data_IF_357687886552
#
_entry.id   IF_357687886552
#
_cell.length_a   1.000
_cell.length_b   1.000
_cell.length_c   1.000
_cell.angle_alpha   90.00
_cell.angle_beta   90.00
_cell.angle_gamma   90.00
#
_symmetry.space_group_name_H-M   'P 1'
#
loop_
_entity.id
_entity.type
_entity.pdbx_description
1 polymer ?
#
# COMPACT_ATOMS: atom_id res chain seq x y z
N UNK A 1 17.76 17.74 1.01
CA UNK A 1 16.84 16.81 2.18
C UNK A 1 17.23 15.47 1.54
N UNK A 2 17.51 14.55 2.62
CA UNK A 2 18.26 13.20 2.22
C UNK A 2 16.80 12.27 2.53
N UNK A 3 16.49 11.94 1.33
CA UNK A 3 15.18 10.69 1.27
C UNK A 3 16.01 9.54 1.87
N UNK A 4 15.42 8.87 2.57
CA UNK A 4 15.25 7.43 3.01
C UNK A 4 14.32 6.71 2.94
N UNK A 5 13.98 6.26 1.54
CA UNK A 5 12.63 5.04 1.81
C UNK A 5 13.19 4.32 2.09
N UNK A 6 13.20 3.38 3.39
CA UNK A 6 13.31 2.18 3.85
C UNK A 6 12.91 0.95 2.91
N UNK A 7 13.88 0.28 2.10
CA UNK A 7 13.56 -0.62 1.18
C UNK A 7 14.31 -1.92 1.99
N UNK A 8 13.11 -2.70 2.40
CA UNK A 8 13.60 -4.26 2.94
C UNK A 8 13.25 -4.96 1.70
N UNK A 9 14.27 -6.01 1.34
CA UNK A 9 14.26 -6.81 0.37
C UNK A 9 13.26 -7.86 0.49
N UNK A 10 12.91 -9.13 -0.34
CA UNK A 10 12.44 -9.99 0.15
C UNK A 10 12.73 -10.54 1.15
N UNK A 11 11.92 -10.85 2.63
CA UNK A 11 12.83 -12.18 3.16
C UNK A 11 13.41 -13.16 3.37
N UNK A 12 13.98 -13.57 4.03
CA UNK A 12 14.50 -14.98 3.93
C UNK A 12 13.36 -15.87 4.27
N UNK A 13 13.82 -17.44 4.00
CA UNK A 13 12.65 -18.55 4.87
C UNK A 13 12.12 -18.45 6.03
N UNK A 14 13.25 -17.97 6.97
CA UNK A 14 13.27 -17.91 8.31
C UNK A 14 12.58 -16.73 8.42
N UNK A 15 13.19 -15.51 8.34
CA UNK A 15 12.29 -14.09 8.50
C UNK A 15 11.04 -14.24 7.96
N UNK A 16 10.20 -14.73 7.22
CA UNK A 16 8.77 -15.03 6.58
C UNK A 16 7.91 -16.15 7.19
N UNK A 17 8.95 -16.75 8.32
CA UNK A 17 8.31 -17.65 9.25
C UNK A 17 8.12 -17.33 10.71
N UNK A 18 9.25 -16.11 10.92
CA UNK A 18 8.65 -15.60 12.24
C UNK A 18 8.19 -14.50 12.13
N UNK A 19 7.70 -13.70 11.27
CA UNK A 19 6.70 -12.60 10.41
C UNK A 19 5.46 -12.92 10.59
N UNK A 20 4.99 -14.48 10.21
CA UNK A 20 3.65 -15.16 10.09
C UNK A 20 3.42 -15.48 11.80
N UNK A 21 4.41 -16.10 12.43
CA UNK A 21 3.89 -16.23 13.59
C UNK A 21 3.62 -14.77 14.47
N UNK A 22 4.45 -13.88 14.76
CA UNK A 22 4.50 -12.69 15.03
C UNK A 22 3.26 -11.80 14.80
N UNK A 23 3.05 -12.01 13.54
CA UNK A 23 1.74 -11.35 12.62
C UNK A 23 0.26 -11.75 13.10
N UNK A 24 0.53 -13.20 13.49
CA UNK A 24 -0.87 -13.77 14.23
C UNK A 24 -0.75 -13.39 16.01
N UNK A 25 0.20 -13.00 16.34
CA UNK A 25 0.24 -12.91 17.99
C UNK A 25 -0.61 -11.55 17.95
N UNK A 26 0.22 -10.70 17.28
CA UNK A 26 0.14 -8.96 17.37
C UNK A 26 -1.55 -8.66 16.72
N UNK A 27 -1.88 -9.64 15.45
CA UNK A 27 -2.93 -9.41 15.46
C UNK A 27 -4.26 -9.35 15.82
N UNK A 28 -4.21 -9.77 16.93
CA UNK A 28 -5.32 -9.60 17.93
C UNK A 28 -5.73 -8.23 18.68
N UNK A 29 -4.29 -7.27 18.72
CA UNK A 29 -4.29 -5.89 18.97
C UNK A 29 -4.61 -4.69 17.80
N UNK A 30 -3.93 -5.24 16.86
CA UNK A 30 -4.06 -4.29 15.62
C UNK A 30 -5.28 -3.72 15.64
N UNK A 31 -6.32 -4.69 15.99
CA UNK A 31 -7.92 -4.08 15.29
C UNK A 31 -8.37 -3.07 16.26
N UNK A 32 -7.52 -2.79 17.45
CA UNK A 32 -8.37 -2.22 18.83
C UNK A 32 -7.88 -0.47 18.49
N UNK A 33 -6.83 -0.39 17.84
CA UNK A 33 -6.18 1.01 17.27
C UNK A 33 -5.91 1.52 18.04
N UNK A 34 -5.39 1.08 19.92
CA UNK A 34 -4.58 1.65 20.38
C UNK A 34 -3.31 1.41 20.50
N UNK A 35 -2.11 2.14 21.48
CA UNK A 35 -1.13 1.72 21.92
C UNK A 35 -0.79 0.28 22.33
N UNK A 36 0.32 -0.27 22.04
CA UNK A 36 0.63 -1.50 22.54
C UNK A 36 2.22 -1.27 22.88
N UNK A 37 2.09 -1.80 24.52
CA UNK A 37 3.50 -2.01 25.52
C UNK A 37 4.24 -3.28 24.72
N UNK A 38 5.14 -3.28 24.65
CA UNK A 38 6.13 -4.06 23.99
C UNK A 38 7.39 -3.73 25.31
N UNK A 39 7.77 -5.67 25.41
CA UNK A 39 9.15 -5.49 26.15
C UNK A 39 10.26 -6.10 25.42
N UNK A 40 11.33 -5.65 25.77
CA UNK A 40 12.21 -6.04 24.97
C UNK A 40 13.40 -6.60 25.61
N UNK A 41 13.43 -8.13 25.96
CA UNK A 41 14.35 -9.13 26.70
C UNK A 41 15.67 -9.02 26.36
N UNK A 42 16.03 -8.66 25.27
CA UNK A 42 17.98 -8.90 25.25
C UNK A 42 18.59 -7.34 25.28
N UNK A 43 17.91 -6.18 25.85
CA UNK A 43 18.69 -5.67 26.71
C UNK A 43 18.54 -5.69 28.34
N UNK A 44 19.43 -5.11 28.66
CA UNK A 44 19.79 -5.05 30.02
C UNK A 44 19.06 -4.03 30.67
N UNK A 45 18.36 -3.30 29.83
CA UNK A 45 16.95 -2.12 30.21
C UNK A 45 15.58 -2.89 30.04
N UNK A 46 14.88 -3.63 31.00
CA UNK A 46 13.87 -4.21 31.03
C UNK A 46 12.58 -3.03 30.79
N UNK A 47 12.84 -2.11 30.31
CA UNK A 47 12.07 -0.86 30.32
C UNK A 47 10.87 -1.23 29.49
N UNK A 48 9.45 -1.15 29.47
CA UNK A 48 8.51 -1.48 28.45
C UNK A 48 8.48 -0.45 27.21
N UNK A 49 8.66 -0.67 25.87
CA UNK A 49 8.49 0.52 24.90
C UNK A 49 7.17 0.85 24.44
N UNK A 50 6.15 1.62 24.66
CA UNK A 50 5.25 2.23 23.94
C UNK A 50 5.26 2.24 22.55
N UNK A 51 4.41 1.74 21.60
CA UNK A 51 4.27 2.04 20.04
C UNK A 51 2.70 2.91 19.99
N UNK A 52 2.88 4.19 19.53
CA UNK A 52 1.20 4.48 18.77
C UNK A 52 0.91 3.32 17.97
N UNK A 53 -0.45 3.41 17.77
CA UNK A 53 -1.40 2.41 17.10
C UNK A 53 -1.55 2.89 15.56
N UNK A 54 -0.89 3.63 15.60
CA UNK A 54 -0.27 3.91 13.75
C UNK A 54 0.89 3.22 13.42
N UNK A 55 1.71 3.00 14.06
CA UNK A 55 3.12 2.18 14.39
C UNK A 55 2.93 0.74 14.43
N UNK A 56 1.55 0.66 15.06
CA UNK A 56 1.33 -0.81 15.49
C UNK A 56 0.73 -1.31 13.70
N UNK A 57 0.15 -0.57 13.77
CA UNK A 57 -1.27 -0.95 11.97
C UNK A 57 0.24 -0.92 10.97
N UNK A 58 1.52 0.13 11.17
CA UNK A 58 2.49 -0.46 9.53
C UNK A 58 3.10 -1.60 10.28
N UNK A 59 3.19 -1.98 11.65
CA UNK A 59 4.53 -3.48 11.57
C UNK A 59 3.28 -4.42 11.44
N UNK A 60 2.12 -4.31 11.27
CA UNK A 60 1.49 -5.47 10.81
C UNK A 60 1.71 -5.91 9.17
N UNK A 61 0.92 -4.69 8.47
CA UNK A 61 1.44 -4.48 6.91
C UNK A 61 3.29 -5.19 6.61
N UNK A 62 3.97 -4.53 7.45
CA UNK A 62 5.19 -5.01 7.07
C UNK A 62 4.99 -6.90 7.39
N UNK A 63 4.57 -7.30 8.84
CA UNK A 63 4.50 -8.38 8.95
C UNK A 63 3.76 -9.77 7.59
N UNK A 64 2.98 -8.96 7.37
CA UNK A 64 2.20 -9.92 6.51
C UNK A 64 2.73 -9.72 5.07
N UNK A 65 3.12 -8.40 4.63
CA UNK A 65 3.92 -8.55 3.31
C UNK A 65 5.49 -9.81 3.54
N UNK A 66 6.28 -9.67 4.87
CA UNK A 66 7.11 -10.50 4.96
C UNK A 66 6.50 -11.82 4.63
N UNK A 67 5.42 -12.56 5.16
CA UNK A 67 5.18 -13.83 5.45
C UNK A 67 4.95 -13.97 4.74
N UNK A 68 4.24 -13.88 3.72
CA UNK A 68 3.86 -13.47 1.69
C UNK A 68 5.45 -14.12 1.33
N UNK A 69 6.35 -13.38 1.69
CA UNK A 69 7.60 -13.55 0.82
C UNK A 69 7.98 -12.54 0.29
N UNK A 70 7.40 -10.96 0.36
CA UNK A 70 7.29 -9.78 -0.32
C UNK A 70 8.49 -9.32 0.29
N UNK A 71 8.91 -7.73 -0.54
CA UNK A 71 9.79 -7.06 0.28
C UNK A 71 9.01 -5.76 0.68
N UNK A 72 9.35 -4.88 1.55
CA UNK A 72 8.45 -3.33 1.54
C UNK A 72 9.10 -2.61 1.63
N UNK A 73 8.29 -1.40 1.01
CA UNK A 73 8.97 -0.24 0.83
C UNK A 73 8.37 0.80 2.09
N UNK A 74 8.83 1.54 2.70
CA UNK A 74 8.41 2.36 3.36
C UNK A 74 8.60 3.95 2.95
N UNK A 75 8.01 5.00 2.59
CA UNK A 75 8.06 5.91 2.01
C UNK A 75 7.41 7.17 2.93
N UNK A 76 7.95 8.49 3.09
CA UNK A 76 7.09 9.42 3.57
C UNK A 76 6.08 9.86 2.97
N UNK A 77 4.85 10.28 3.74
CA UNK A 77 3.91 11.19 2.34
C UNK A 77 4.04 12.20 2.03
N UNK A 78 4.97 12.76 2.45
CA UNK A 78 5.70 14.32 1.97
C UNK A 78 6.83 13.67 1.02
N UNK A 79 6.75 12.48 0.86
CA UNK A 79 7.76 12.41 -0.35
C UNK A 79 7.71 12.88 -1.47
N UNK A 80 8.79 13.22 -2.59
CA UNK A 80 8.79 13.83 -3.72
C UNK A 80 9.38 12.98 -4.67
N UNK A 81 8.20 11.97 -5.07
CA UNK A 81 8.75 11.05 -6.30
C UNK A 81 9.37 11.52 -7.80
N UNK A 82 10.35 10.37 -8.58
CA UNK A 82 10.59 10.96 -9.69
C UNK A 82 9.44 10.39 -10.43
N UNK A 83 9.27 10.46 -11.50
CA UNK A 83 8.83 9.78 -12.93
C UNK A 83 9.08 8.22 -12.58
N UNK A 84 10.15 7.63 -12.34
CA UNK A 84 10.14 6.60 -12.20
C UNK A 84 9.47 5.39 -11.16
N UNK A 85 9.76 6.20 -9.80
CA UNK A 85 9.24 5.67 -8.46
C UNK A 85 7.60 6.20 -8.63
N UNK A 86 6.98 7.04 -9.06
CA UNK A 86 5.62 7.17 -9.27
C UNK A 86 5.27 6.48 -9.99
N UNK A 87 5.92 6.11 -11.35
CA UNK A 87 5.57 4.68 -12.25
C UNK A 87 5.29 3.31 -11.29
N UNK A 88 6.34 3.05 -10.70
CA UNK A 88 6.54 1.86 -10.19
C UNK A 88 5.30 1.70 -8.93
N UNK A 89 4.96 2.93 -8.05
CA UNK A 89 3.84 3.13 -6.93
C UNK A 89 2.43 2.81 -7.99
N UNK A 90 1.97 3.43 -9.46
CA UNK A 90 1.10 3.01 -9.68
C UNK A 90 0.89 1.98 -10.78
N UNK A 91 1.78 1.01 -10.43
CA UNK A 91 2.08 -0.10 -11.28
C UNK A 91 1.95 0.19 -12.74
N UNK A 92 2.14 1.16 -13.45
CA UNK A 92 2.14 1.08 -14.74
C UNK A 92 3.72 1.80 -15.09
N UNK A 93 3.55 1.64 -16.81
CA UNK A 93 4.95 2.33 -17.42
C UNK A 93 5.21 3.58 -17.48
N UNK A 94 6.58 3.85 -17.36
CA UNK A 94 7.06 5.33 -17.36
C UNK A 94 6.39 6.45 -18.19
N UNK A 95 6.51 6.17 -19.55
CA UNK A 95 5.90 7.22 -20.48
C UNK A 95 4.61 6.89 -20.35
N UNK A 96 3.67 6.11 -19.98
CA UNK A 96 2.50 6.30 -19.76
C UNK A 96 2.05 6.94 -18.56
N UNK A 97 2.59 6.89 -17.20
CA UNK A 97 2.73 7.98 -16.25
C UNK A 97 3.37 9.75 -16.83
N UNK A 98 4.08 9.51 -18.08
CA UNK A 98 4.59 11.26 -18.26
C UNK A 98 3.61 11.57 -19.57
N UNK A 99 2.30 11.15 -20.09
CA UNK A 99 1.18 11.16 -20.51
C UNK A 99 0.41 12.09 -19.95
N UNK A 100 0.39 11.40 -18.58
CA UNK A 100 -0.81 11.75 -17.75
C UNK A 100 -0.12 12.69 -16.98
N UNK A 101 1.09 12.96 -16.62
CA UNK A 101 1.85 14.46 -16.26
C UNK A 101 1.79 16.06 -17.59
N UNK A 102 1.92 15.07 -18.68
CA UNK A 102 1.99 16.19 -19.61
C UNK A 102 0.07 16.63 -19.66
N UNK A 103 -0.53 15.88 -19.47
CA UNK A 103 -2.10 15.83 -19.66
C UNK A 103 -2.57 16.83 -18.45
N UNK A 104 -1.63 16.91 -17.48
CA UNK A 104 -1.82 17.65 -16.17
C UNK A 104 -3.12 16.57 -15.37
N UNK A 105 -3.36 15.13 -15.38
CA UNK A 105 -4.03 14.55 -15.02
C UNK A 105 -3.55 14.24 -13.21
N UNK A 106 -2.11 14.08 -12.89
CA UNK A 106 -1.53 14.38 -11.97
C UNK A 106 -0.85 15.72 -11.75
N UNK A 107 -0.92 16.25 -10.33
CA UNK A 107 -0.22 18.18 -10.15
C UNK A 107 1.08 17.43 -10.01
N UNK A 108 2.16 18.25 -10.26
CA UNK A 108 3.93 17.48 -10.28
C UNK A 108 4.56 19.02 -10.19
N UNK A 109 5.23 19.43 -10.62
CA UNK A 109 6.75 20.44 -10.40
C UNK A 109 8.13 19.75 -11.16
N UNK A 110 8.56 21.19 -12.12
CA UNK A 110 9.94 20.47 -12.62
C UNK A 110 10.89 21.34 -11.45
N UNK A 111 11.83 20.93 -11.24
CA UNK A 111 13.12 20.70 -10.41
C UNK A 111 14.53 20.94 -11.87
N UNK A 112 14.94 22.18 -12.40
CA UNK A 112 15.90 22.10 -13.56
C UNK A 112 14.65 21.19 -14.63
N UNK A 113 15.34 20.30 -14.97
CA UNK A 113 14.92 19.37 -16.24
C UNK A 113 14.30 17.97 -16.05
N UNK A 114 13.83 17.75 -14.88
CA UNK A 114 13.57 16.96 -14.49
C UNK A 114 11.66 17.36 -13.68
N UNK A 115 11.03 16.26 -13.70
CA UNK A 115 9.45 16.26 -13.12
C UNK A 115 9.75 15.65 -11.43
N UNK A 116 9.06 16.39 -10.69
CA UNK A 116 8.87 16.18 -9.10
C UNK A 116 7.16 15.64 -8.86
N UNK A 117 6.80 14.56 -7.96
CA UNK A 117 5.65 14.48 -7.93
C UNK A 117 5.63 13.72 -6.85
N UNK A 118 4.30 14.50 -5.62
CA UNK A 118 4.29 14.34 -4.01
C UNK A 118 3.85 12.93 -3.80
N UNK A 119 3.86 12.25 -3.32
CA UNK A 119 3.18 10.93 -3.10
C UNK A 119 1.76 11.09 -2.91
N UNK A 120 1.35 12.15 -2.04
CA UNK A 120 0.21 12.22 -2.01
C UNK A 120 -0.85 12.87 -3.20
N UNK A 121 -0.34 13.51 -3.97
CA UNK A 121 -0.90 13.60 -5.64
C UNK A 121 -1.04 12.13 -6.33
N UNK A 122 0.23 11.19 -6.48
CA UNK A 122 0.12 9.69 -7.05
C UNK A 122 -0.57 9.16 -6.13
N UNK A 123 -1.13 8.65 -4.70
CA UNK A 123 -2.28 8.16 -4.17
C UNK A 123 -3.29 8.74 -4.22
N UNK A 124 -3.80 10.11 -4.02
CA UNK A 124 -5.07 10.33 -4.63
C UNK A 124 -5.01 10.35 -6.01
N UNK A 125 -4.43 10.18 -7.01
CA UNK A 125 -5.09 9.54 -8.91
C UNK A 125 -5.39 7.81 -8.69
N UNK A 126 -4.22 7.34 -7.78
CA UNK A 126 -4.57 5.47 -7.46
C UNK A 126 -6.03 5.41 -7.15
N UNK A 127 -6.58 6.50 -6.02
CA UNK A 127 -7.49 6.22 -5.67
C UNK A 127 -8.95 6.24 -6.57
N UNK A 128 -8.73 7.37 -7.33
CA UNK A 128 -9.75 8.19 -7.98
C UNK A 128 -10.00 6.81 -9.43
N UNK A 129 -9.08 6.40 -9.46
CA UNK A 129 -8.65 4.99 -10.35
C UNK A 129 -9.40 3.94 -10.02
N UNK A 130 -9.27 3.42 -8.59
CA UNK A 130 -9.72 2.21 -8.55
C UNK A 130 -11.22 1.89 -8.27
N UNK A 131 -11.47 3.31 -7.71
CA UNK A 131 -13.16 3.81 -7.55
C UNK A 131 -13.89 3.51 -8.89
N UNK A 132 -13.11 4.46 -9.38
CA UNK A 132 -13.83 4.19 -10.86
C UNK A 132 -13.98 2.63 -11.28
N UNK A 133 -12.60 2.00 -11.42
CA UNK A 133 -12.79 0.28 -11.85
C UNK A 133 -13.94 -0.09 -10.69
N UNK A 134 -13.94 -0.08 -9.71
CA UNK A 134 -15.20 -0.75 -9.13
C UNK A 134 -16.21 -0.25 -9.49
N UNK A 135 -16.72 1.06 -9.35
CA UNK A 135 -17.97 1.51 -10.20
C UNK A 135 -18.72 0.47 -11.77
N UNK A 136 -17.60 0.19 -12.55
CA UNK A 136 -17.81 -0.05 -14.20
C UNK A 136 -17.58 -1.95 -13.20
N UNK A 137 -16.86 -2.14 -12.82
CA UNK A 137 -17.38 -3.78 -12.27
C UNK A 137 -18.69 -3.78 -12.26
N UNK A 138 -19.20 -3.28 -10.58
CA UNK A 138 -20.28 -3.26 -10.15
C UNK A 138 -21.25 -2.93 -11.18
N UNK A 139 -21.49 -2.16 -12.44
CA UNK A 139 -22.12 -2.35 -13.64
C UNK A 139 -21.96 -3.37 -14.60
N UNK A 140 -21.01 -4.13 -14.53
CA UNK A 140 -21.04 -5.20 -15.50
C UNK A 140 -21.35 -6.42 -14.52
N UNK A 141 -21.10 -6.47 -13.75
CA UNK A 141 -22.38 -7.36 -12.61
C UNK A 141 -23.83 -7.29 -12.37
N UNK A 142 -24.31 -5.92 -12.40
CA UNK A 142 -25.34 -5.56 -12.36
C UNK A 142 -26.44 -6.12 -14.16
N UNK A 143 -25.32 -5.84 -14.97
CA UNK A 143 -26.36 -5.85 -16.64
C UNK A 143 -25.83 -7.07 -16.60
N UNK A 144 -25.41 -8.13 -16.25
CA UNK A 144 -24.91 -9.33 -16.11
C UNK A 144 -26.02 -10.09 -15.30
N UNK A 145 -26.26 -9.77 -14.41
CA UNK A 145 -27.63 -10.37 -13.34
C UNK A 145 -28.93 -10.18 -14.51
N UNK A 146 -29.21 -8.98 -14.56
CA UNK A 146 -30.88 -8.35 -15.13
C UNK A 146 -30.47 -9.20 -16.72
N UNK A 147 -29.51 -9.57 -17.18
CA UNK A 147 -29.71 -10.22 -18.23
C UNK A 147 -29.81 -11.96 -18.10
N UNK A 148 -29.80 -12.70 -17.03
CA UNK A 148 -29.96 -13.49 -16.47
C UNK A 148 -30.98 -13.84 -16.07
N UNK A 149 -31.92 -12.59 -15.70
CA UNK A 149 -33.07 -12.80 -15.38
C UNK A 149 -34.26 -12.75 -16.45
N UNK A 150 -33.78 -11.71 -17.22
CA UNK A 150 -34.69 -11.31 -18.52
C UNK A 150 -34.43 -12.88 -19.97
N UNK A 151 -33.12 -13.31 -19.30
CA UNK A 151 -33.09 -15.09 -20.10
C UNK A 151 -33.98 -16.05 -19.80
N UNK A 152 -35.29 -15.55 -18.57
CA UNK A 152 -36.25 -16.91 -18.52
C UNK A 152 -35.43 -18.07 -18.29
N UNK A 153 -34.37 -18.20 -17.74
CA UNK A 153 -34.23 -19.63 -17.17
C UNK A 153 -35.15 -20.44 -16.62
N UNK A 154 -36.53 -20.66 -16.93
CA UNK A 154 -37.54 -22.18 -16.54
C UNK A 154 -36.81 -23.28 -16.88
N UNK A 155 -36.59 -23.66 -15.55
CA UNK A 155 -36.35 -24.84 -15.16
C UNK A 155 -37.26 -25.61 -14.41
N UNK A 156 -37.13 -26.93 -15.68
CA UNK A 156 -38.30 -27.87 -16.00
C UNK A 156 -38.49 -28.69 -14.48
#
# INVERSE_FOLDING_TARGET
>A
MTMFAHRQLPPSAQDAAIARVSGQLLSRYARQKRPLTLRVTDSEQERPLELPAGAVALLMDILEAMAAGRGVTLMPENAELTTVQAAEVLNVSRPFLIKLLDEGAIPHRKVGKHRRIRMEDVMAYKAAIDRERETVLDQLVSEAQEQEQDMGYHRP
#
